data_IF_437673158717
#
_entry.id   IF_437673158717
#
_cell.length_a   1.000
_cell.length_b   1.000
_cell.length_c   1.000
_cell.angle_alpha   90.00
_cell.angle_beta   90.00
_cell.angle_gamma   90.00
#
_symmetry.space_group_name_H-M   'P 1'
#
loop_
_entity.id
_entity.type
_entity.pdbx_description
1 polymer ?
#
# COMPACT_ATOMS: atom_id res chain seq x y z
N UNK A 1 -26.01 -23.52 55.66
CA UNK A 1 -24.26 -23.31 56.04
C UNK A 1 -23.42 -24.32 55.15
N UNK A 2 -23.20 -23.87 53.88
CA UNK A 2 -22.46 -24.37 52.85
C UNK A 2 -22.00 -23.61 52.56
N UNK A 3 -20.83 -22.70 52.21
CA UNK A 3 -19.85 -21.35 51.35
C UNK A 3 -19.68 -22.38 50.69
N UNK A 4 -19.76 -22.27 49.45
CA UNK A 4 -18.87 -22.59 48.12
C UNK A 4 -18.18 -21.56 47.42
N UNK A 5 -17.13 -21.24 47.90
CA UNK A 5 -16.08 -20.49 47.38
C UNK A 5 -15.55 -20.34 46.03
N UNK A 6 -16.52 -19.21 45.16
CA UNK A 6 -16.11 -18.86 43.92
C UNK A 6 -14.48 -17.97 43.68
N UNK A 7 -13.90 -18.78 42.63
CA UNK A 7 -12.86 -18.13 42.25
C UNK A 7 -13.08 -17.03 41.24
N UNK A 8 -12.30 -15.90 41.22
CA UNK A 8 -12.48 -14.96 40.69
C UNK A 8 -12.39 -14.55 39.16
N UNK A 9 -13.12 -15.07 38.01
CA UNK A 9 -12.79 -14.63 36.74
C UNK A 9 -12.07 -13.45 36.03
N UNK A 10 -10.91 -13.41 36.30
CA UNK A 10 -10.46 -12.09 35.36
C UNK A 10 -11.27 -12.10 34.34
N UNK A 11 -12.09 -10.78 33.91
CA UNK A 11 -12.58 -10.52 32.86
C UNK A 11 -11.81 -9.40 32.19
N UNK A 12 -11.16 -10.04 31.26
CA UNK A 12 -10.08 -9.13 30.20
C UNK A 12 -11.13 -7.99 29.66
N UNK A 13 -10.67 -7.15 29.93
CA UNK A 13 -11.74 -5.63 29.17
C UNK A 13 -11.51 -5.42 27.30
N UNK A 14 -12.35 -5.93 26.49
CA UNK A 14 -12.27 -6.06 25.18
C UNK A 14 -11.55 -4.68 24.94
N UNK A 15 -11.04 -4.69 23.70
CA UNK A 15 -9.94 -4.11 23.18
C UNK A 15 -10.53 -3.21 22.42
N UNK A 16 -11.03 -2.07 22.61
CA UNK A 16 -11.94 -0.94 22.00
C UNK A 16 -11.80 -0.83 20.48
N UNK A 17 -11.97 -1.42 19.51
CA UNK A 17 -11.65 -0.93 18.11
C UNK A 17 -12.49 -0.17 17.77
N UNK A 18 -12.22 1.05 17.49
CA UNK A 18 -12.86 2.06 17.19
C UNK A 18 -13.27 1.93 15.51
N UNK A 19 -14.71 1.15 15.40
CA UNK A 19 -15.47 1.41 14.43
C UNK A 19 -15.65 2.58 14.40
N UNK A 20 -15.09 3.14 13.06
CA UNK A 20 -15.85 4.57 12.70
C UNK A 20 -17.00 4.60 12.14
N UNK A 21 -18.26 5.16 13.24
CA UNK A 21 -19.63 5.26 12.87
C UNK A 21 -19.47 6.48 12.10
N UNK A 22 -20.35 5.74 10.73
CA UNK A 22 -20.46 6.78 10.34
C UNK A 22 -21.62 7.87 10.69
N UNK A 23 -21.55 8.88 10.60
CA UNK A 23 -21.81 10.66 11.66
C UNK A 23 -23.71 9.44 11.58
N UNK A 24 -24.57 9.51 12.78
CA UNK A 24 -25.72 8.81 12.96
C UNK A 24 -26.47 10.24 12.48
N UNK A 25 -26.14 10.84 11.57
CA UNK A 25 -27.52 11.67 11.09
C UNK A 25 -27.23 12.19 9.38
N UNK A 26 -27.22 11.48 8.32
CA UNK A 26 -27.58 11.89 7.16
C UNK A 26 -28.79 10.76 6.67
N UNK A 27 -29.82 11.28 6.13
CA UNK A 27 -30.26 10.35 5.34
C UNK A 27 -30.11 10.33 4.05
N UNK A 28 -30.53 9.40 2.93
CA UNK A 28 -30.04 9.11 1.97
C UNK A 28 -29.53 10.47 1.26
N UNK A 29 -28.71 10.26 0.80
CA UNK A 29 -27.85 11.24 -0.16
C UNK A 29 -26.74 12.09 0.52
N UNK A 30 -25.73 10.84 0.48
CA UNK A 30 -24.43 11.83 0.36
C UNK A 30 -23.94 12.72 -0.88
N UNK A 31 -23.88 14.00 -0.68
CA UNK A 31 -23.33 15.02 -1.55
C UNK A 31 -22.05 14.24 -1.88
N UNK A 32 -21.38 14.84 -3.45
CA UNK A 32 -20.13 14.90 -4.29
C UNK A 32 -18.86 15.33 -3.39
N UNK A 33 -20.12 16.35 -2.42
CA UNK A 33 -18.78 17.13 -1.32
C UNK A 33 -18.30 16.37 -0.70
N UNK A 34 -19.45 15.79 -0.13
CA UNK A 34 -19.11 14.30 1.55
C UNK A 34 -18.66 13.48 1.11
N UNK A 35 -18.82 12.97 -0.39
CA UNK A 35 -17.83 12.04 -0.82
C UNK A 35 -16.37 11.86 -0.76
N UNK A 36 -16.20 13.35 -1.31
CA UNK A 36 -14.99 13.94 -1.37
C UNK A 36 -14.19 14.15 -0.10
N UNK A 37 -15.17 14.63 0.90
CA UNK A 37 -14.51 15.07 2.17
C UNK A 37 -13.78 13.50 2.52
N UNK A 38 -15.52 12.41 2.66
CA UNK A 38 -14.79 11.26 3.20
C UNK A 38 -13.82 10.69 2.65
N UNK A 39 -12.79 11.18 1.54
CA UNK A 39 -11.97 10.58 0.50
C UNK A 39 -11.08 11.25 1.44
N UNK A 40 -10.78 11.93 1.63
CA UNK A 40 -9.95 13.10 2.50
C UNK A 40 -9.55 12.93 3.58
N UNK A 41 -10.41 12.62 4.12
CA UNK A 41 -10.39 12.18 5.81
C UNK A 41 -9.94 10.89 5.92
N UNK A 42 -10.45 10.29 5.27
CA UNK A 42 -9.30 8.58 5.16
C UNK A 42 -8.34 8.85 4.88
N UNK A 43 -7.97 9.79 3.71
CA UNK A 43 -6.12 9.90 3.61
C UNK A 43 -5.39 10.69 4.65
N UNK A 44 -6.09 11.70 5.70
CA UNK A 44 -4.96 12.48 6.34
C UNK A 44 -5.58 12.23 7.87
N UNK A 45 -5.81 10.97 8.68
CA UNK A 45 -5.77 10.90 9.64
C UNK A 45 -4.07 11.17 10.47
N UNK A 46 -4.01 11.83 11.02
CA UNK A 46 -2.93 12.09 11.73
C UNK A 46 -2.34 10.61 12.60
N UNK A 47 -0.75 10.06 12.72
CA UNK A 47 -1.04 9.21 13.29
C UNK A 47 -0.49 9.46 15.08
N UNK A 48 -1.74 9.72 15.92
CA UNK A 48 -1.56 10.21 17.58
C UNK A 48 -0.48 9.72 17.83
N UNK A 49 0.36 9.56 19.08
CA UNK A 49 1.68 9.38 19.94
C UNK A 49 1.34 8.47 20.84
N UNK A 50 1.79 7.05 20.09
CA UNK A 50 1.33 6.09 21.54
C UNK A 50 2.42 6.41 22.27
N UNK A 51 2.00 6.47 23.53
CA UNK A 51 1.84 6.93 25.04
C UNK A 51 3.24 5.78 25.12
N UNK A 52 3.82 5.46 26.92
CA UNK A 52 5.03 4.08 26.67
C UNK A 52 3.67 3.40 27.47
N UNK A 53 4.28 2.47 27.19
CA UNK A 53 3.77 0.79 27.98
C UNK A 53 4.33 0.97 29.20
N UNK A 54 4.09 0.50 30.55
CA UNK A 54 4.33 0.38 32.11
C UNK A 54 4.92 -1.10 32.00
N UNK A 55 5.55 -1.78 32.47
CA UNK A 55 6.46 -3.24 32.85
C UNK A 55 5.94 -3.28 33.87
N UNK A 56 5.23 -4.67 33.82
CA UNK A 56 4.88 -5.92 34.91
C UNK A 56 6.02 -6.32 35.51
N UNK A 57 5.99 -6.76 36.60
CA UNK A 57 7.14 -7.12 37.60
C UNK A 57 7.43 -8.71 37.37
N UNK A 58 8.35 -9.51 37.57
CA UNK A 58 8.44 -11.10 37.51
C UNK A 58 7.82 -11.67 38.79
N UNK A 59 7.35 -12.87 38.17
CA UNK A 59 6.49 -13.79 38.89
C UNK A 59 7.59 -15.22 38.81
N UNK A 60 7.55 -15.63 39.78
CA UNK A 60 8.58 -16.77 40.13
C UNK A 60 8.34 -18.16 39.80
N UNK A 61 9.33 -19.16 38.96
CA UNK A 61 9.47 -20.41 38.49
C UNK A 61 8.92 -21.64 39.60
N UNK A 62 8.54 -22.63 39.40
CA UNK A 62 9.06 -23.45 39.80
C UNK A 62 10.43 -25.00 39.52
N UNK A 63 10.92 -25.33 39.89
CA UNK A 63 11.86 -26.20 40.04
C UNK A 63 11.22 -27.79 39.38
N UNK A 64 11.53 -28.82 38.59
CA UNK A 64 12.14 -30.13 38.99
C UNK A 64 12.94 -30.69 37.88
N UNK A 65 13.31 -31.69 38.50
CA UNK A 65 14.17 -32.70 37.84
C UNK A 65 15.47 -33.10 36.77
N UNK A 66 16.57 -33.09 37.62
CA UNK A 66 17.54 -33.87 37.06
C UNK A 66 17.41 -35.54 36.30
N UNK A 67 18.04 -35.74 35.46
CA UNK A 67 18.57 -37.11 35.15
C UNK A 67 20.08 -37.56 34.55
N UNK A 68 20.47 -38.20 35.41
CA UNK A 68 22.19 -38.21 35.25
C UNK A 68 22.32 -39.35 33.88
N UNK A 69 23.97 -38.88 33.28
CA UNK A 69 24.93 -39.93 32.95
C UNK A 69 25.93 -39.98 32.72
N UNK A 70 26.93 -40.06 33.82
CA UNK A 70 28.47 -40.20 33.85
C UNK A 70 28.97 -41.51 33.17
N UNK A 71 30.06 -41.73 32.55
CA UNK A 71 31.60 -41.88 33.52
C UNK A 71 32.48 -41.89 32.93
N UNK A 72 33.29 -41.73 33.95
CA UNK A 72 34.72 -41.94 33.94
C UNK A 72 35.45 -41.27 33.63
N UNK A 73 36.63 -41.11 35.30
CA UNK A 73 38.00 -41.27 34.64
C UNK A 73 38.83 -42.33 34.89
N UNK A 74 39.69 -42.10 34.60
CA UNK A 74 40.76 -43.32 34.95
C UNK A 74 41.96 -42.46 34.41
N UNK A 75 43.14 -42.33 35.15
CA UNK A 75 44.67 -41.59 35.52
C UNK A 75 45.27 -43.06 35.80
N UNK A 76 46.45 -43.65 36.04
CA UNK A 76 47.05 -42.82 36.09
C UNK A 76 48.89 -43.19 35.06
N UNK A 77 49.82 -42.13 34.96
CA UNK A 77 51.40 -42.44 34.71
C UNK A 77 52.38 -41.60 34.64
N UNK A 78 53.53 -41.18 35.88
CA UNK A 78 53.82 -40.28 36.23
C UNK A 78 55.40 -40.22 34.92
N UNK A 79 56.44 -39.56 35.05
CA UNK A 79 56.84 -38.40 34.77
C UNK A 79 57.36 -37.49 33.89
N UNK A 80 57.69 -36.32 33.10
CA UNK A 80 58.50 -36.02 32.24
C UNK A 80 58.50 -34.45 31.72
N UNK A 81 59.96 -33.92 32.85
CA UNK A 81 60.45 -32.89 32.30
C UNK A 81 59.67 -31.46 31.77
N UNK A 82 60.14 -30.39 32.43
CA UNK A 82 60.11 -28.82 31.98
C UNK A 82 59.70 -28.75 30.36
N UNK A 83 58.41 -28.46 30.45
CA UNK A 83 58.12 -27.57 29.51
C UNK A 83 57.74 -26.32 29.46
N UNK A 84 58.36 -25.09 28.74
CA UNK A 84 58.17 -23.98 28.69
C UNK A 84 56.19 -23.41 28.73
N UNK A 85 56.73 -22.02 28.68
CA UNK A 85 54.96 -21.84 28.64
C UNK A 85 54.24 -22.06 27.65
N UNK A 86 53.77 -23.07 27.66
CA UNK A 86 53.34 -23.31 26.72
C UNK A 86 51.91 -22.00 26.10
N UNK A 87 52.46 -21.29 24.88
CA UNK A 87 51.26 -20.33 24.76
C UNK A 87 50.05 -20.62 24.45
N UNK A 88 48.85 -20.47 25.26
CA UNK A 88 47.57 -21.01 24.53
C UNK A 88 46.97 -20.45 23.90
N UNK A 89 46.34 -20.69 22.92
CA UNK A 89 45.89 -20.45 21.90
C UNK A 89 45.19 -18.92 21.82
N UNK A 90 45.27 -17.84 21.50
CA UNK A 90 44.26 -16.80 21.61
C UNK A 90 42.89 -16.61 21.38
N UNK A 91 42.18 -16.39 22.40
CA UNK A 91 40.97 -16.47 22.77
C UNK A 91 40.40 -15.40 21.19
N UNK A 92 39.39 -15.23 20.40
CA UNK A 92 39.39 -14.36 19.32
C UNK A 92 37.93 -13.73 20.16
N UNK A 93 37.99 -12.35 20.04
CA UNK A 93 36.48 -11.91 20.55
C UNK A 93 35.37 -11.77 20.19
N UNK A 94 34.01 -12.19 20.89
CA UNK A 94 32.88 -11.94 20.04
C UNK A 94 32.82 -11.18 19.10
N UNK A 95 31.77 -11.91 17.99
CA UNK A 95 31.92 -11.38 16.55
C UNK A 95 30.95 -10.50 16.29
N UNK A 96 29.88 -10.17 17.92
CA UNK A 96 28.56 -8.91 17.56
C UNK A 96 29.55 -7.69 18.12
N UNK A 97 30.84 -7.42 18.88
CA UNK A 97 31.22 -6.41 19.24
C UNK A 97 32.05 -5.44 18.48
N UNK A 98 31.68 -4.31 18.83
CA UNK A 98 32.81 -3.08 17.92
C UNK A 98 34.46 -3.36 18.23
N UNK A 99 34.59 -2.66 17.10
CA UNK A 99 35.96 -2.63 16.62
C UNK A 99 36.67 -2.37 18.20
N UNK A 100 36.63 -1.06 19.07
CA UNK A 100 37.21 -0.81 20.03
C UNK A 100 36.51 -1.59 21.02
N UNK A 101 35.71 -2.27 21.08
CA UNK A 101 35.07 -3.32 22.06
C UNK A 101 36.27 -4.29 21.81
N UNK A 102 36.71 -5.16 20.76
CA UNK A 102 37.56 -6.29 20.61
C UNK A 102 39.19 -5.62 20.50
N UNK A 103 39.21 -4.39 20.48
CA UNK A 103 40.86 -3.96 21.10
C UNK A 103 41.02 -3.88 22.77
N UNK A 104 40.00 -3.21 23.34
CA UNK A 104 39.51 -4.09 24.67
C UNK A 104 39.69 -4.59 24.73
N UNK A 105 39.32 -5.66 24.64
CA UNK A 105 39.22 -7.80 25.10
C UNK A 105 40.42 -7.81 25.06
N UNK A 106 41.84 -7.87 23.70
CA UNK A 106 42.81 -8.03 23.46
C UNK A 106 43.36 -7.46 24.98
N UNK A 107 43.61 -6.47 25.27
CA UNK A 107 44.05 -5.95 26.15
C UNK A 107 43.57 -6.79 28.00
N UNK A 108 42.79 -7.36 27.87
CA UNK A 108 41.91 -8.03 29.68
C UNK A 108 43.40 -9.50 29.64
N UNK A 109 43.42 -9.88 30.64
CA UNK A 109 43.75 -10.53 31.20
C UNK A 109 43.01 -11.98 30.82
N UNK A 110 43.62 -12.83 30.23
CA UNK A 110 43.48 -14.40 29.90
C UNK A 110 41.74 -15.19 30.94
N UNK A 111 41.70 -15.11 31.62
CA UNK A 111 40.68 -15.22 32.38
C UNK A 111 39.43 -14.58 32.27
N UNK A 112 39.54 -13.40 32.41
CA UNK A 112 38.80 -12.36 31.67
C UNK A 112 38.21 -12.62 30.84
N UNK A 113 38.93 -12.77 29.75
CA UNK A 113 39.00 -13.23 28.01
C UNK A 113 37.88 -14.60 28.29
N UNK A 114 38.02 -15.71 29.29
CA UNK A 114 37.45 -17.09 28.70
C UNK A 114 36.15 -16.64 29.44
N UNK A 115 35.94 -16.32 30.82
CA UNK A 115 34.86 -15.20 31.12
C UNK A 115 33.74 -14.81 30.59
N UNK A 116 34.01 -13.94 29.39
CA UNK A 116 32.96 -13.20 28.94
C UNK A 116 32.97 -13.62 27.60
N UNK A 117 33.95 -14.54 26.81
CA UNK A 117 33.93 -15.63 25.90
C UNK A 117 32.70 -16.55 26.33
N UNK A 118 33.21 -16.91 27.16
CA UNK A 118 31.86 -18.02 27.42
C UNK A 118 30.08 -17.74 28.00
N UNK A 119 30.36 -16.22 28.25
CA UNK A 119 28.81 -15.68 28.74
C UNK A 119 28.11 -15.54 27.54
N UNK A 120 28.80 -14.88 26.25
CA UNK A 120 28.36 -14.36 25.49
C UNK A 120 28.00 -15.30 24.52
N UNK A 121 28.95 -16.60 24.40
CA UNK A 121 28.16 -17.83 23.79
C UNK A 121 27.28 -18.33 24.67
N UNK A 122 26.78 -18.53 25.50
CA UNK A 122 25.64 -18.74 26.39
C UNK A 122 24.57 -17.69 26.47
N UNK A 123 24.61 -16.67 26.09
CA UNK A 123 23.50 -15.69 25.44
C UNK A 123 23.24 -15.90 24.16
N UNK A 124 24.23 -15.88 23.13
CA UNK A 124 23.79 -15.88 21.97
C UNK A 124 23.34 -17.45 21.35
N UNK A 125 23.40 -18.35 22.24
CA UNK A 125 23.10 -19.50 21.95
C UNK A 125 21.02 -19.75 22.58
N UNK A 126 21.22 -19.00 23.75
CA UNK A 126 20.19 -18.57 24.74
C UNK A 126 18.98 -17.41 23.92
N UNK A 127 20.28 -16.53 22.84
CA UNK A 127 18.89 -15.76 22.07
C UNK A 127 18.74 -16.62 20.56
N UNK A 128 19.86 -16.91 20.18
CA UNK A 128 18.62 -17.86 18.72
C UNK A 128 18.27 -18.97 19.03
N UNK A 129 17.93 -19.64 20.46
CA UNK A 129 17.21 -20.65 21.02
C UNK A 129 15.24 -19.97 21.27
N UNK A 130 15.55 -18.88 21.62
CA UNK A 130 14.54 -17.85 21.81
C UNK A 130 14.00 -17.01 20.49
N UNK A 131 14.79 -16.66 19.91
CA UNK A 131 14.09 -17.07 18.20
C UNK A 131 13.63 -17.89 17.09
N UNK A 132 14.35 -19.31 17.47
CA UNK A 132 13.67 -20.33 16.85
C UNK A 132 12.61 -20.71 18.02
N UNK A 133 12.00 -20.70 18.81
CA UNK A 133 11.26 -20.65 19.61
C UNK A 133 9.76 -19.56 19.01
N UNK A 134 10.46 -18.46 18.86
CA UNK A 134 9.92 -17.56 18.47
C UNK A 134 8.66 -17.60 17.15
N UNK A 135 10.18 -18.19 16.27
CA UNK A 135 9.64 -18.30 14.95
C UNK A 135 9.10 -19.61 14.91
N UNK A 136 9.02 -20.70 15.47
CA UNK A 136 8.42 -21.94 15.64
C UNK A 136 6.50 -21.65 15.90
N UNK A 137 6.54 -20.83 17.27
CA UNK A 137 5.31 -20.54 18.08
C UNK A 137 4.53 -19.19 16.61
N UNK A 138 5.21 -18.62 16.18
CA UNK A 138 4.53 -17.98 15.03
C UNK A 138 4.18 -18.69 14.29
N UNK A 139 4.85 -19.20 13.57
CA UNK A 139 4.49 -20.62 12.26
C UNK A 139 3.36 -21.01 12.89
N UNK A 140 3.14 -22.13 13.90
CA UNK A 140 2.40 -22.54 14.65
C UNK A 140 0.98 -21.90 14.38
N UNK A 141 0.92 -20.86 15.21
CA UNK A 141 0.20 -19.68 15.43
C UNK A 141 -0.50 -19.31 14.05
N UNK A 142 -0.05 -19.20 12.93
CA UNK A 142 -0.32 -19.03 11.20
C UNK A 142 -1.07 -20.16 10.80
N UNK A 143 -0.36 -21.33 11.09
CA UNK A 143 -0.91 -22.47 10.69
C UNK A 143 -2.43 -23.02 11.32
N UNK A 144 -2.59 -22.58 12.76
CA UNK A 144 -3.78 -22.91 13.67
C UNK A 144 -4.96 -21.64 12.82
N UNK A 145 -4.53 -20.55 12.61
CA UNK A 145 -5.27 -19.19 11.77
C UNK A 145 -5.79 -20.18 10.69
N UNK A 146 -4.50 -20.38 9.77
CA UNK A 146 -5.40 -20.92 8.57
C UNK A 146 -6.33 -21.77 8.55
N UNK A 147 -5.68 -22.95 9.34
CA UNK A 147 -7.10 -24.21 9.41
C UNK A 147 -8.19 -23.74 9.98
N UNK A 148 -8.18 -23.10 11.01
CA UNK A 148 -9.64 -22.77 11.33
C UNK A 148 -10.52 -21.69 10.36
N UNK A 149 -9.79 -20.96 10.06
CA UNK A 149 -10.31 -20.29 8.54
C UNK A 149 -10.54 -20.85 7.90
N UNK A 150 -9.84 -21.84 7.15
CA UNK A 150 -10.26 -22.98 5.90
C UNK A 150 -11.98 -23.90 6.53
N UNK A 151 -11.56 -24.34 7.72
CA UNK A 151 -13.06 -24.96 8.45
C UNK A 151 -14.13 -23.95 8.32
N UNK A 152 -13.94 -22.40 9.17
CA UNK A 152 -14.79 -21.72 8.77
C UNK A 152 -15.59 -22.15 7.66
N UNK A 153 -14.61 -21.52 6.52
CA UNK A 153 -15.09 -21.11 5.44
C UNK A 153 -15.99 -22.31 4.52
N UNK A 154 -15.71 -23.69 5.44
CA UNK A 154 -15.98 -24.84 4.60
C UNK A 154 -17.82 -25.16 5.64
N UNK A 155 -17.90 -25.00 6.74
CA UNK A 155 -18.85 -24.72 7.73
C UNK A 155 -19.85 -23.25 7.09
N UNK A 156 -19.39 -22.57 6.60
CA UNK A 156 -20.14 -21.42 5.99
C UNK A 156 -20.61 -21.66 4.52
N UNK A 157 -20.21 -22.42 3.66
CA UNK A 157 -20.59 -23.00 2.52
C UNK A 157 -21.28 -23.70 2.60
N UNK A 158 -21.24 -24.78 3.78
CA UNK A 158 -22.72 -26.29 4.11
C UNK A 158 -23.59 -25.82 4.90
N UNK A 159 -24.12 -24.47 5.48
CA UNK A 159 -25.03 -23.95 6.21
C UNK A 159 -26.33 -23.62 5.49
N UNK A 160 -25.95 -22.76 3.81
CA UNK A 160 -27.50 -23.24 2.91
C UNK A 160 -28.15 -24.68 2.57
N UNK A 161 -27.12 -25.43 2.26
CA UNK A 161 -27.64 -26.69 2.41
C UNK A 161 -28.00 -27.18 3.33
N UNK A 162 -27.99 -27.08 4.71
CA UNK A 162 -28.44 -27.80 6.07
C UNK A 162 -29.74 -27.08 6.18
N UNK A 163 -29.74 -25.63 5.85
CA UNK A 163 -30.92 -25.14 6.06
C UNK A 163 -31.86 -25.61 4.73
N UNK A 164 -31.63 -26.07 3.64
CA UNK A 164 -32.39 -26.78 2.55
C UNK A 164 -32.83 -28.00 3.27
N UNK A 165 -31.98 -28.84 3.58
CA UNK A 165 -32.26 -30.40 4.25
C UNK A 165 -32.91 -30.12 5.17
N UNK A 166 -32.72 -29.06 6.14
CA UNK A 166 -33.60 -29.24 7.69
C UNK A 166 -35.12 -28.98 7.14
N UNK A 167 -35.46 -27.81 5.96
CA UNK A 167 -36.28 -27.63 5.49
C UNK A 167 -37.43 -28.93 4.86
N UNK A 168 -36.52 -29.85 3.88
CA UNK A 168 -37.29 -31.08 3.14
C UNK A 168 -37.75 -31.92 3.96
N UNK A 169 -36.71 -31.97 5.29
CA UNK A 169 -37.09 -33.01 5.73
C UNK A 169 -38.30 -32.89 7.00
N UNK A 170 -38.65 -31.74 6.80
CA UNK A 170 -39.90 -30.91 7.72
C UNK A 170 -40.81 -32.17 8.03
N UNK A 171 -40.82 -32.37 9.24
CA UNK A 171 -42.20 -33.50 9.88
C UNK A 171 -43.49 -32.73 9.94
N UNK A 172 -43.26 -31.44 9.82
CA UNK A 172 -44.68 -30.28 10.65
C UNK A 172 -45.27 -29.91 9.33
N UNK A 173 -45.02 -30.24 7.99
CA UNK A 173 -45.55 -29.79 6.84
C UNK A 173 -47.21 -29.40 7.06
N UNK A 174 -47.85 -30.51 7.93
CA UNK A 174 -49.07 -29.91 7.78
C UNK A 174 -49.95 -28.78 8.90
N UNK A 175 -48.50 -28.29 9.60
CA UNK A 175 -48.52 -27.13 10.48
C UNK A 175 -48.86 -25.65 9.99
N UNK A 176 -49.71 -25.26 9.65
CA UNK A 176 -49.87 -24.04 8.62
C UNK A 176 -49.67 -22.80 9.46
N UNK A 177 -50.90 -22.90 10.25
CA UNK A 177 -51.40 -21.74 11.87
C UNK A 177 -51.27 -21.69 12.90
N UNK A 178 -51.55 -20.99 13.95
CA UNK A 178 -51.15 -20.99 15.36
C UNK A 178 -52.22 -21.55 15.85
N UNK A 179 -53.50 -22.29 14.57
CA UNK A 179 -54.70 -22.57 15.31
C UNK A 179 -54.06 -23.86 15.18
N UNK A 180 -53.26 -24.15 14.14
CA UNK A 180 -52.87 -25.76 14.03
C UNK A 180 -51.83 -26.93 15.51
N UNK A 181 -50.82 -25.43 15.68
CA UNK A 181 -50.39 -25.69 16.97
C UNK A 181 -50.82 -25.55 18.04
N UNK A 182 -52.00 -25.02 18.80
CA UNK A 182 -52.74 -25.13 19.99
C UNK A 182 -53.68 -26.44 19.36
N UNK A 183 -54.18 -27.29 18.12
CA UNK A 183 -54.38 -28.16 18.61
C UNK A 183 -53.25 -29.09 18.55
N UNK A 184 -52.47 -29.20 17.98
CA UNK A 184 -51.47 -30.56 18.38
C UNK A 184 -50.95 -29.95 19.82
N UNK A 185 -50.75 -28.81 20.35
CA UNK A 185 -50.86 -28.78 21.87
C UNK A 185 -51.82 -29.33 22.66
N UNK A 186 -53.17 -29.70 22.24
CA UNK A 186 -54.44 -29.92 22.87
C UNK A 186 -54.29 -31.69 22.47
N UNK A 187 -53.94 -31.79 21.34
CA UNK A 187 -54.25 -33.71 20.91
C UNK A 187 -53.12 -33.88 21.14
N UNK A 188 -51.81 -33.63 21.07
CA UNK A 188 -50.26 -34.11 21.22
C UNK A 188 -49.46 -33.68 22.08
N UNK A 189 -49.27 -33.25 22.78
CA UNK A 189 -48.29 -32.45 24.08
C UNK A 189 -47.05 -32.84 23.22
N UNK A 190 -46.23 -33.91 22.70
CA UNK A 190 -45.31 -34.87 22.56
C UNK A 190 -44.69 -33.98 21.70
N UNK A 191 -45.84 -34.37 20.03
CA UNK A 191 -45.49 -33.77 18.80
C UNK A 191 -45.43 -32.17 18.86
N UNK A 192 -46.14 -31.21 19.86
CA UNK A 192 -45.81 -30.41 20.24
C UNK A 192 -44.07 -29.75 20.64
N UNK A 193 -43.92 -30.27 21.87
CA UNK A 193 -42.57 -30.44 22.37
C UNK A 193 -41.27 -30.49 21.11
N UNK A 194 -41.60 -31.67 20.03
CA UNK A 194 -40.88 -31.84 18.96
C UNK A 194 -40.66 -30.64 18.04
N UNK A 195 -41.68 -29.93 18.08
CA UNK A 195 -42.32 -29.05 16.83
C UNK A 195 -41.73 -27.44 17.27
N UNK A 196 -41.60 -27.48 18.62
CA UNK A 196 -40.39 -26.28 19.32
C UNK A 196 -38.99 -26.53 19.17
N UNK A 197 -39.17 -27.69 19.71
CA UNK A 197 -37.04 -28.19 19.48
C UNK A 197 -36.81 -28.14 17.43
N UNK A 198 -37.88 -28.30 16.78
CA UNK A 198 -37.40 -27.56 15.42
C UNK A 198 -37.53 -26.41 15.00
N UNK A 199 -38.62 -25.55 15.55
CA UNK A 199 -38.66 -24.17 15.46
C UNK A 199 -37.23 -23.77 16.17
N UNK A 200 -36.59 -24.22 17.28
CA UNK A 200 -35.58 -23.70 18.00
C UNK A 200 -34.17 -23.82 16.79
N UNK A 201 -34.10 -25.09 16.80
CA UNK A 201 -32.98 -25.78 15.68
C UNK A 201 -33.48 -24.79 14.22
N UNK A 202 -34.14 -24.40 14.07
CA UNK A 202 -34.50 -23.23 12.53
C UNK A 202 -33.93 -21.98 12.55
N UNK A 203 -34.79 -21.36 13.86
CA UNK A 203 -33.66 -20.06 14.37
C UNK A 203 -32.35 -19.94 14.50
N UNK A 204 -31.92 -21.12 15.15
CA UNK A 204 -30.36 -21.25 15.55
C UNK A 204 -29.90 -21.42 14.17
N UNK A 205 -30.41 -22.11 13.04
CA UNK A 205 -29.34 -22.63 11.54
C UNK A 205 -29.62 -20.97 10.95
N UNK A 206 -30.68 -20.28 11.02
CA UNK A 206 -31.31 -18.74 10.65
C UNK A 206 -30.30 -17.86 10.94
N UNK A 207 -29.74 -17.57 12.28
CA UNK A 207 -29.22 -16.82 13.34
C UNK A 207 -27.61 -17.29 12.50
N UNK A 208 -27.23 -18.19 12.64
CA UNK A 208 -25.88 -18.78 12.03
C UNK A 208 -25.45 -18.42 10.56
N UNK A 209 -26.41 -18.61 10.17
CA UNK A 209 -26.52 -17.99 8.43
C UNK A 209 -26.64 -16.11 7.93
N UNK A 210 -27.39 -15.31 8.57
CA UNK A 210 -27.50 -14.26 9.33
C UNK A 210 -25.25 -13.49 9.54
N UNK A 211 -24.90 -14.30 10.41
CA UNK A 211 -23.69 -13.71 11.14
C UNK A 211 -22.85 -14.46 10.02
N UNK A 212 -23.32 -15.63 9.45
CA UNK A 212 -21.84 -15.62 8.30
C UNK A 212 -22.12 -14.69 7.01
N UNK A 213 -23.11 -14.03 6.66
CA UNK A 213 -23.17 -13.34 6.11
C UNK A 213 -22.86 -11.59 6.25
N UNK A 214 -23.34 -11.72 7.79
CA UNK A 214 -22.64 -10.38 8.33
C UNK A 214 -21.12 -10.22 8.28
N UNK A 215 -20.61 -11.04 8.08
CA UNK A 215 -18.92 -11.64 8.13
C UNK A 215 -18.68 -11.15 7.24
N UNK A 216 -18.64 -12.03 5.73
CA UNK A 216 -19.11 -12.09 4.82
C UNK A 216 -18.62 -10.31 4.19
N UNK A 217 -20.11 -9.61 4.72
CA UNK A 217 -19.88 -8.20 3.82
C UNK A 217 -18.84 -7.44 4.95
N UNK A 218 -18.44 -7.76 6.25
CA UNK A 218 -17.67 -7.37 7.16
C UNK A 218 -15.86 -7.13 6.56
N UNK A 219 -15.76 -8.86 5.85
CA UNK A 219 -14.47 -9.26 5.68
C UNK A 219 -14.48 -8.27 4.05
N UNK A 220 -15.42 -7.86 3.56
CA UNK A 220 -15.36 -7.46 2.22
C UNK A 220 -15.25 -6.00 1.99
N UNK A 221 -15.85 -5.47 3.26
CA UNK A 221 -15.87 -4.18 3.29
C UNK A 221 -14.01 -3.91 3.59
N UNK A 222 -13.85 -4.39 4.90
CA UNK A 222 -12.30 -4.09 5.29
C UNK A 222 -11.29 -4.46 4.88
N UNK A 223 -11.28 -5.61 3.25
CA UNK A 223 -10.63 -6.04 2.40
C UNK A 223 -10.71 -4.72 1.16
N UNK A 224 -11.57 -4.07 0.73
CA UNK A 224 -11.81 -3.05 0.42
C UNK A 224 -11.38 -1.75 0.41
N UNK A 225 -11.82 -1.20 1.69
CA UNK A 225 -10.92 -0.36 2.38
C UNK A 225 -9.14 -0.68 2.23
N UNK A 226 -8.64 -1.70 2.77
CA UNK A 226 -7.22 -2.13 2.92
C UNK A 226 -6.68 -1.98 0.82
N UNK A 227 -7.62 -1.79 0.11
CA UNK A 227 -7.45 -2.00 -0.84
C UNK A 227 -7.10 -0.52 -1.74
N UNK A 228 -8.46 -0.04 -1.36
CA UNK A 228 -8.37 1.70 -1.49
C UNK A 228 -7.32 2.44 -0.71
N UNK A 229 -6.92 2.12 0.41
CA UNK A 229 -5.72 2.96 0.96
C UNK A 229 -4.72 2.60 0.55
N UNK A 230 -4.01 1.27 0.19
CA UNK A 230 -2.81 1.11 -0.62
C UNK A 230 -2.96 1.63 -1.77
N UNK A 231 -4.29 2.06 -2.65
CA UNK A 231 -3.51 2.37 -3.86
C UNK A 231 -3.77 3.87 -3.72
N UNK A 232 -4.56 4.44 -2.57
CA UNK A 232 -4.34 6.09 -2.86
C UNK A 232 -2.65 5.85 -2.08
N UNK A 233 -2.02 5.68 -1.08
CA UNK A 233 -0.65 5.19 -0.73
C UNK A 233 -0.06 5.71 -2.35
N UNK A 234 0.26 4.39 -3.13
CA UNK A 234 0.16 4.43 -4.47
C UNK A 234 0.30 5.56 -5.32
N UNK A 235 -0.87 6.58 -4.89
CA UNK A 235 -0.96 7.71 -5.90
C UNK A 235 -0.40 8.60 -5.36
N UNK A 236 -0.47 8.63 -4.36
CA UNK A 236 0.50 9.86 -3.70
C UNK A 236 1.98 9.65 -3.71
N UNK A 237 2.98 8.45 -4.16
CA UNK A 237 3.89 8.35 -4.46
C UNK A 237 3.82 8.79 -5.97
N UNK A 238 2.94 8.54 -6.86
CA UNK A 238 3.44 9.04 -8.30
C UNK A 238 3.01 9.84 -8.23
N UNK A 239 2.06 10.68 -7.96
CA UNK A 239 1.66 12.03 -7.91
C UNK A 239 1.83 12.78 -6.58
N UNK A 240 3.28 13.75 -6.90
CA UNK A 240 3.17 14.56 -5.91
C UNK A 240 2.18 15.80 -5.22
N UNK A 241 1.79 15.93 -6.16
CA UNK A 241 0.82 16.86 -5.68
C UNK A 241 -0.55 16.26 -5.11
N UNK A 242 -1.32 15.21 -5.06
CA UNK A 242 -1.97 14.19 -4.47
C UNK A 242 -1.34 14.46 -3.01
N UNK A 243 -0.42 14.23 -2.58
CA UNK A 243 0.40 14.13 -1.33
C UNK A 243 0.58 15.63 -0.41
N UNK A 244 0.35 16.30 -1.36
CA UNK A 244 0.10 17.97 -0.57
C UNK A 244 -0.83 18.21 0.12
N UNK A 245 -1.14 18.46 1.53
CA UNK A 245 -2.46 18.90 2.27
C UNK A 245 -3.04 19.71 1.97
N UNK A 246 -2.84 21.10 0.82
CA UNK A 246 -4.12 21.59 0.38
C UNK A 246 -3.72 21.70 -0.99
N UNK A 247 -3.23 20.96 -1.86
CA UNK A 247 -3.42 20.95 -3.43
C UNK A 247 -4.05 19.61 -3.66
N UNK A 248 -4.20 18.20 -2.83
CA UNK A 248 -4.66 17.19 -3.28
C UNK A 248 -5.84 17.36 -3.12
N UNK A 249 -6.54 17.80 -1.85
CA UNK A 249 -7.94 17.55 -1.42
C UNK A 249 -8.99 18.43 -2.63
N UNK A 250 -8.22 19.89 -3.06
CA UNK A 250 -8.62 20.91 -4.12
C UNK A 250 -8.47 19.83 -5.29
N UNK A 251 -7.23 18.92 -5.96
CA UNK A 251 -7.48 18.81 -6.77
C UNK A 251 -8.74 17.48 -6.81
N UNK A 252 -8.90 16.65 -5.91
CA UNK A 252 -9.72 15.44 -6.09
C UNK A 252 -10.95 16.39 -6.23
N UNK A 253 -11.55 17.19 -5.63
CA UNK A 253 -12.67 18.12 -5.74
C UNK A 253 -13.11 18.28 -7.04
N UNK A 254 -11.77 19.03 -7.93
CA UNK A 254 -11.92 19.85 -9.03
C UNK A 254 -12.39 18.76 -10.19
N UNK A 255 -11.46 17.53 -9.95
CA UNK A 255 -11.93 16.18 -10.34
C UNK A 255 -13.21 15.88 -10.17
N UNK A 256 -13.72 15.26 -8.89
CA UNK A 256 -15.24 15.33 -9.00
C UNK A 256 -16.32 15.84 -9.03
N UNK A 257 -16.00 17.92 -9.01
CA UNK A 257 -16.84 18.28 -9.52
C UNK A 257 -16.98 19.05 -10.99
N UNK A 258 -16.31 18.53 -11.79
CA UNK A 258 -15.61 19.21 -13.38
C UNK A 258 -15.37 17.81 -14.05
N UNK A 259 -14.55 17.51 -13.93
CA UNK A 259 -14.13 16.02 -14.97
C UNK A 259 -15.35 15.33 -14.81
N UNK A 260 -15.67 14.65 -13.77
CA UNK A 260 -16.44 13.24 -13.40
C UNK A 260 -17.95 13.42 -14.30
N UNK A 261 -18.77 14.85 -13.96
CA UNK A 261 -20.10 14.88 -14.45
C UNK A 261 -19.47 15.33 -16.13
N UNK A 262 -18.35 15.49 -16.58
CA UNK A 262 -18.38 15.94 -18.11
C UNK A 262 -18.11 14.79 -19.09
N UNK A 263 -17.65 13.41 -17.87
CA UNK A 263 -17.31 12.18 -18.52
C UNK A 263 -19.14 11.64 -18.46
N UNK A 264 -20.19 12.65 -17.55
CA UNK A 264 -21.05 11.73 -17.52
C UNK A 264 -21.58 10.31 -16.53
N UNK A 265 -20.51 10.80 -15.13
CA UNK A 265 -20.54 10.06 -13.76
C UNK A 265 -21.57 10.51 -13.14
N UNK A 266 -22.85 10.06 -12.92
CA UNK A 266 -23.49 10.09 -11.60
C UNK A 266 -23.46 10.01 -10.03
N UNK A 267 -23.77 10.72 -9.29
CA UNK A 267 -23.31 10.83 -7.85
C UNK A 267 -23.56 9.53 -7.07
N UNK A 268 -24.94 9.02 -7.56
CA UNK A 268 -25.35 7.52 -7.32
C UNK A 268 -24.20 6.45 -7.35
N UNK A 269 -23.79 6.37 -8.48
CA UNK A 269 -23.11 5.77 -9.23
C UNK A 269 -21.44 5.70 -9.03
N UNK A 270 -21.18 6.83 -8.58
CA UNK A 270 -19.61 7.29 -8.03
C UNK A 270 -20.02 6.70 -6.37
N UNK A 271 -20.74 6.81 -5.43
CA UNK A 271 -20.94 6.42 -4.14
C UNK A 271 -20.71 4.86 -4.24
N UNK A 272 -21.45 4.24 -5.16
CA UNK A 272 -21.77 2.57 -5.28
C UNK A 272 -19.98 2.06 -5.47
N UNK A 273 -19.44 2.77 -6.98
CA UNK A 273 -18.42 2.51 -6.94
C UNK A 273 -17.02 2.82 -5.40
N UNK A 274 -16.74 3.73 -5.03
CA UNK A 274 -16.68 4.62 -3.86
C UNK A 274 -16.59 2.85 -2.61
N UNK A 275 -18.08 2.60 -2.62
CA UNK A 275 -18.58 1.88 -2.04
C UNK A 275 -18.13 -0.04 -2.07
N UNK A 276 -16.94 -0.30 -2.97
CA UNK A 276 -17.38 -1.26 -4.10
C UNK A 276 -18.27 -2.15 -4.57
N UNK A 277 -19.58 -1.65 -4.34
CA UNK A 277 -20.64 -2.33 -4.56
C UNK A 277 -20.31 -2.27 -6.38
N UNK A 278 -19.97 -1.51 -6.91
CA UNK A 278 -19.49 -1.55 -8.69
C UNK A 278 -18.44 -1.81 -8.98
N UNK A 279 -17.80 -2.02 -10.55
CA UNK A 279 -16.64 -2.22 -10.71
C UNK A 279 -16.51 -1.31 -11.89
N UNK A 280 -15.49 -0.26 -11.85
CA UNK A 280 -15.44 0.33 -13.21
C UNK A 280 -14.62 -0.90 -14.28
N UNK A 281 -15.12 -0.94 -15.42
CA UNK A 281 -14.64 -1.40 -16.65
C UNK A 281 -13.60 -0.78 -17.35
N UNK A 282 -12.66 -1.18 -17.87
CA UNK A 282 -11.76 -0.29 -19.18
C UNK A 282 -11.94 -0.09 -19.77
N UNK A 283 -13.17 -1.12 -20.49
CA UNK A 283 -13.98 -0.97 -21.42
C UNK A 283 -15.21 0.05 -21.77
N UNK A 284 -15.48 0.90 -20.41
CA UNK A 284 -16.19 1.92 -20.03
C UNK A 284 -15.46 2.65 -21.28
N UNK A 285 -16.65 3.48 -21.87
CA UNK A 285 -16.51 5.05 -22.76
C UNK A 285 -15.63 5.42 -22.33
N UNK A 286 -16.41 6.26 -21.05
CA UNK A 286 -15.92 7.17 -20.39
C UNK A 286 -14.10 6.86 -19.73
N UNK A 287 -14.01 5.99 -19.55
CA UNK A 287 -12.06 5.82 -19.20
C UNK A 287 -11.78 5.86 -20.84
N UNK A 288 -12.60 5.44 -21.86
CA UNK A 288 -11.44 5.00 -23.22
C UNK A 288 -11.34 6.43 -23.72
N UNK A 289 -12.53 6.88 -23.39
CA UNK A 289 -12.22 9.01 -23.63
C UNK A 289 -11.22 9.32 -22.32
N UNK A 290 -11.42 9.51 -21.36
CA UNK A 290 -10.13 9.56 -20.35
C UNK A 290 -8.85 9.42 -20.69
N UNK A 291 -8.51 7.97 -21.31
CA UNK A 291 -7.13 7.60 -21.77
C UNK A 291 -6.94 8.18 -23.12
N UNK A 292 -7.40 8.16 -24.47
CA UNK A 292 -7.78 8.63 -25.35
C UNK A 292 -7.06 10.01 -25.26
N UNK A 293 -7.83 11.00 -24.47
CA UNK A 293 -7.47 12.84 -24.21
C UNK A 293 -5.84 12.89 -23.47
N UNK A 294 -5.79 11.85 -22.22
CA UNK A 294 -4.49 11.43 -21.68
C UNK A 294 -2.83 11.28 -23.01
N UNK A 295 -3.67 10.66 -23.52
CA UNK A 295 -2.51 10.48 -25.07
C UNK A 295 -2.25 11.52 -26.08
N UNK A 296 -3.36 12.23 -26.29
CA UNK A 296 -3.48 13.34 -27.05
C UNK A 296 -2.29 14.53 -26.52
N UNK A 297 -2.92 14.67 -24.91
CA UNK A 297 -2.03 15.81 -24.17
C UNK A 297 -0.31 15.57 -24.63
N UNK A 298 -0.10 13.80 -24.57
CA UNK A 298 1.15 13.99 -24.29
C UNK A 298 2.00 13.70 -25.57
N UNK A 299 1.05 13.95 -26.65
CA UNK A 299 1.54 13.95 -27.96
C UNK A 299 1.47 15.22 -28.29
N UNK A 300 0.63 16.07 -27.80
CA UNK A 300 0.77 17.84 -27.66
C UNK A 300 2.21 18.17 -27.05
N UNK A 301 1.96 17.76 -25.70
CA UNK A 301 3.76 17.91 -24.91
C UNK A 301 4.52 17.80 -25.44
N UNK A 302 4.30 16.09 -26.28
CA UNK A 302 5.90 16.04 -26.90
C UNK A 302 6.12 16.55 -28.33
N UNK A 303 5.39 16.75 -29.26
CA UNK A 303 5.12 18.31 -30.01
C UNK A 303 5.68 19.39 -29.88
N UNK A 304 5.52 20.22 -28.52
CA UNK A 304 5.78 21.62 -28.31
C UNK A 304 7.25 21.34 -27.79
N UNK A 305 7.67 20.15 -27.12
CA UNK A 305 9.27 20.19 -27.05
C UNK A 305 10.05 19.97 -28.61
N UNK A 306 9.36 19.57 -29.56
CA UNK A 306 10.08 19.39 -30.64
C UNK A 306 10.01 20.24 -31.95
N UNK A 307 9.03 21.49 -31.47
CA UNK A 307 8.83 22.47 -32.07
C UNK A 307 10.05 23.63 -31.54
N UNK A 308 10.24 23.80 -30.26
CA UNK A 308 11.33 24.53 -29.37
C UNK A 308 13.01 24.23 -30.12
N UNK A 309 12.44 23.02 -30.71
CA UNK A 309 14.53 22.42 -31.12
C UNK A 309 14.59 22.79 -32.28
N UNK A 310 13.45 23.69 -32.96
CA UNK A 310 14.15 24.24 -34.64
C UNK A 310 15.19 25.37 -34.20
N UNK A 311 16.17 25.34 -35.05
CA UNK A 311 17.42 26.28 -34.74
C UNK A 311 16.94 27.13 -35.16
N UNK A 312 17.36 28.64 -34.90
CA UNK A 312 16.50 29.64 -35.63
C UNK A 312 17.45 30.53 -36.02
N UNK A 313 17.35 30.67 -37.45
CA UNK A 313 18.23 30.66 -38.80
C UNK A 313 19.39 31.77 -38.22
N UNK A 314 20.26 31.85 -38.23
CA UNK A 314 21.45 32.77 -37.75
C UNK A 314 21.24 33.99 -38.63
N UNK A 315 20.85 35.48 -37.45
CA UNK A 315 20.74 36.67 -37.91
C UNK A 315 21.72 37.18 -38.80
N UNK A 316 21.05 37.46 -40.02
CA UNK A 316 22.37 37.70 -40.98
C UNK A 316 22.24 39.05 -40.26
N UNK A 317 23.65 40.08 -39.86
CA UNK A 317 23.97 40.72 -39.74
C UNK A 317 23.82 41.86 -41.06
N UNK A 318 22.89 43.10 -40.69
CA UNK A 318 23.24 44.17 -41.76
C UNK A 318 24.46 44.35 -42.14
N UNK A 319 24.49 44.02 -44.00
CA UNK A 319 26.06 44.44 -44.64
C UNK A 319 26.13 45.64 -44.23
N UNK A 320 27.87 45.68 -44.01
CA UNK A 320 28.33 47.04 -44.40
C UNK A 320 27.98 48.01 -44.78
N UNK A 321 27.54 49.14 -44.42
CA UNK A 321 26.92 50.08 -45.81
C UNK A 321 27.51 50.76 -46.99
N UNK A 322 27.06 50.16 -47.88
CA UNK A 322 27.50 50.87 -49.20
C UNK A 322 28.25 51.65 -49.07
N UNK A 323 29.13 52.46 -50.02
CA UNK A 323 30.14 53.26 -50.26
C UNK A 323 29.07 54.37 -50.81
N UNK A 324 29.42 55.16 -50.67
CA UNK A 324 28.46 56.46 -51.43
C UNK A 324 27.94 56.62 -52.80
N UNK A 325 29.12 55.77 -53.48
CA UNK A 325 28.99 55.82 -54.69
C UNK A 325 28.74 54.41 -55.29
N UNK A 326 28.91 53.27 -54.51
CA UNK A 326 28.26 51.90 -55.26
C UNK A 326 27.01 51.97 -56.19
N UNK A 327 26.15 52.56 -55.88
CA UNK A 327 24.63 52.97 -57.22
C UNK A 327 25.51 53.32 -58.72
N UNK A 328 26.34 54.01 -58.27
CA UNK A 328 27.13 54.60 -59.63
C UNK A 328 28.19 53.85 -60.25
N UNK A 329 28.97 53.32 -59.61
CA UNK A 329 29.46 52.35 -60.17
C UNK A 329 28.89 51.18 -61.26
N UNK A 330 28.06 50.87 -60.06
CA UNK A 330 27.01 49.71 -60.57
C UNK A 330 26.39 50.12 -61.99
N UNK A 331 26.29 51.42 -61.89
CA UNK A 331 25.16 51.65 -63.18
C UNK A 331 26.29 52.04 -64.25
N UNK A 332 27.39 52.59 -63.38
CA UNK A 332 28.17 52.35 -65.43
C UNK A 332 28.72 51.14 -65.62
N UNK A 333 29.02 50.18 -64.76
CA UNK A 333 29.49 48.57 -65.26
C UNK A 333 27.93 47.71 -65.97
N UNK A 334 27.20 48.36 -65.27
CA UNK A 334 25.87 48.24 -66.44
C UNK A 334 25.64 48.47 -67.66
N UNK A 335 25.96 49.97 -68.17
CA UNK A 335 26.16 50.69 -69.32
C UNK A 335 27.68 49.67 -69.81
N UNK A 336 28.31 49.73 -69.52
CA UNK A 336 29.81 49.27 -69.91
C UNK A 336 28.84 47.92 -70.79
N UNK A 337 28.82 46.79 -69.64
CA UNK A 337 28.53 45.75 -70.39
C UNK A 337 27.10 45.64 -71.68
N UNK A 338 26.31 46.61 -71.68
CA UNK A 338 25.69 46.82 -73.05
C UNK A 338 26.17 47.40 -73.95
N UNK A 339 27.08 48.52 -73.38
CA UNK A 339 27.76 48.97 -74.39
C UNK A 339 28.52 47.64 -75.41
N UNK A 340 29.10 47.22 -74.37
CA UNK A 340 29.93 45.72 -75.09
C UNK A 340 29.26 44.84 -75.98
N UNK A 341 28.29 44.35 -75.61
CA UNK A 341 27.02 43.44 -75.76
C UNK A 341 26.35 44.22 -76.90
N UNK A 342 25.84 45.13 -77.17
CA UNK A 342 24.81 46.05 -78.58
C UNK A 342 26.16 46.79 -79.52
N UNK A 343 26.80 47.31 -78.76
CA UNK A 343 27.70 48.32 -80.21
C UNK A 343 27.54 49.68 -80.48
N UNK A 344 26.17 49.89 -79.74
CA UNK A 344 25.88 51.02 -80.24
C UNK A 344 25.89 52.37 -80.53
N UNK A 345 26.14 53.40 -80.96
CA UNK A 345 26.46 54.40 -80.66
C UNK A 345 25.12 55.21 -79.38
N UNK A 346 23.98 54.72 -79.51
CA UNK A 346 23.28 55.42 -78.74
C UNK A 346 23.52 55.00 -76.91
N UNK A 347 24.11 53.63 -76.73
CA UNK A 347 25.21 52.93 -75.24
C UNK A 347 25.98 53.83 -75.31
N UNK A 348 26.77 54.29 -76.12
CA UNK A 348 28.16 54.73 -75.69
C UNK A 348 27.65 56.12 -75.68
N UNK A 349 26.79 56.70 -75.66
CA UNK A 349 26.47 58.17 -75.79
C UNK A 349 25.91 58.24 -73.97
N UNK A 350 25.27 56.89 -74.28
CA UNK A 350 24.75 56.97 -72.51
C UNK A 350 25.75 56.54 -71.35
N UNK A 351 26.48 55.62 -71.44
CA UNK A 351 27.67 55.54 -70.98
C UNK A 351 28.35 56.81 -70.69
N UNK A 352 28.96 57.62 -71.87
CA UNK A 352 29.61 58.69 -71.80
C UNK A 352 28.97 59.98 -70.60
N UNK A 353 27.50 59.88 -70.74
CA UNK A 353 26.71 61.18 -70.15
C UNK A 353 26.90 60.50 -68.74
N UNK A 354 26.82 59.21 -68.18
CA UNK A 354 26.84 58.54 -66.43
C UNK A 354 28.38 58.90 -66.42
N UNK A 355 29.40 58.65 -67.06
CA UNK A 355 30.59 59.34 -66.14
C UNK A 355 30.81 60.81 -66.48
N UNK A 356 30.47 61.14 -66.98
CA UNK A 356 30.62 62.80 -67.25
C UNK A 356 29.37 63.68 -65.52
N UNK A 357 28.89 62.32 -65.18
CA UNK A 357 27.78 62.79 -64.09
C UNK A 357 28.40 62.42 -63.15
N UNK A 358 29.06 61.30 -62.80
CA UNK A 358 29.84 60.90 -61.88
C UNK A 358 31.05 61.87 -61.31
N UNK A 359 31.34 62.37 -62.40
CA UNK A 359 32.36 63.03 -61.93
C UNK A 359 32.04 64.74 -61.66
N UNK A 360 31.29 65.04 -61.67
CA UNK A 360 30.25 66.37 -61.67
C UNK A 360 30.29 66.65 -59.69
N UNK A 361 30.45 65.18 -59.03
CA UNK A 361 29.84 65.02 -57.64
C UNK A 361 31.16 65.02 -56.79
#
# INVERSE_FOLDING_TARGET
MSDVTGAPVAEAAPASIDVVHSPADTGADLSISQAARALAAARYKPKEQAAPVEQPAPVEQPELAQANADPQAEAPGEPTEAAEPAELPPIEPPRSWTQAEKERFQSLPRETQEYLHTREQEREREFRRGQNEIAEQRKAIEAQRESAEKARQEYEAKLPALMQALHESSPFADIKSMADVEKMQAEDPFRFQQFQVYQWKMQGVQAELQQAEQRKATEQQSKWTEHVQAENARAAELIPELADKAKGPALVQRVASELLPELGFKDSELAELAAGKSKLSIYDHRIQRLLADSLQLRDIQKAKAAVAAKPVPPVQRPGPARPANAAQSEQIQALTRKLDQSGSLKDAMALRAAQVASKRR
#
